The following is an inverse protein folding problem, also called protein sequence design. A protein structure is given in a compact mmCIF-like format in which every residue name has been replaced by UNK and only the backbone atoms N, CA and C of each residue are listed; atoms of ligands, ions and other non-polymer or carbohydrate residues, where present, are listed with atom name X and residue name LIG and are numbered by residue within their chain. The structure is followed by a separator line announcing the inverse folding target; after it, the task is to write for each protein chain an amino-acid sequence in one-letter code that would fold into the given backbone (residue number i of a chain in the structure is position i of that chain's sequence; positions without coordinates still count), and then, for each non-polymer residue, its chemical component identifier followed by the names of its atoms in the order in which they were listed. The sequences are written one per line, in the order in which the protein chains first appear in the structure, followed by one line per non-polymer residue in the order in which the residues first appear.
data_IF_042644520714
#
_entry.id   IF_042644520714
#
_cell.length_a   1.000
_cell.length_b   1.000
_cell.length_c   1.000
_cell.angle_alpha   90.00
_cell.angle_beta   90.00
_cell.angle_gamma   90.00
#
_symmetry.space_group_name_H-M   'P 1'
#
loop_
_entity.id
_entity.type
_entity.pdbx_description
1 polymer ?
#
# COMPACT_ATOMS: atom_id res chain seq x y z
N UNK A 1 6.66 -21.77 -2.78
CA UNK A 1 7.80 -20.80 -3.53
C UNK A 1 7.00 -19.16 -3.01
N UNK A 2 7.06 -18.60 -1.91
CA UNK A 2 6.74 -17.16 -1.73
C UNK A 2 7.14 -16.19 -3.07
N UNK A 3 6.25 -15.89 -4.19
CA UNK A 3 6.35 -14.63 -4.70
C UNK A 3 6.42 -13.09 -3.73
N UNK A 4 7.22 -12.97 -3.27
CA UNK A 4 7.69 -11.61 -2.33
C UNK A 4 7.83 -10.92 -3.21
N UNK A 5 6.83 -10.18 -3.88
CA UNK A 5 6.40 -8.94 -4.78
C UNK A 5 6.64 -8.16 -4.06
N UNK A 6 8.00 -7.28 -4.24
CA UNK A 6 8.85 -6.39 -3.14
C UNK A 6 8.04 -4.76 -3.99
N UNK A 7 7.37 -4.24 -2.87
CA UNK A 7 6.87 -2.79 -2.83
C UNK A 7 7.84 -1.53 -2.85
N UNK A 8 8.18 -0.41 -3.37
CA UNK A 8 8.87 0.58 -3.10
C UNK A 8 7.92 1.73 -3.02
N UNK A 9 7.82 2.39 -1.86
CA UNK A 9 7.71 3.46 -1.49
C UNK A 9 8.35 5.12 -2.04
N UNK A 10 7.58 5.68 -3.03
CA UNK A 10 8.80 6.91 -3.21
C UNK A 10 7.99 7.87 -2.99
N UNK A 11 8.79 9.04 -2.38
CA UNK A 11 8.20 9.99 -2.25
C UNK A 11 9.25 11.13 -2.49
N UNK A 12 8.72 12.17 -3.21
CA UNK A 12 10.11 13.31 -3.39
C UNK A 12 11.69 12.72 -4.03
N UNK A 13 11.47 11.41 -4.89
CA UNK A 13 12.41 10.87 -5.56
C UNK A 13 13.68 10.18 -4.82
N UNK A 14 12.71 10.15 -3.14
CA UNK A 14 14.00 8.96 -2.06
C UNK A 14 12.90 7.69 -1.91
N UNK A 15 13.48 7.14 -1.52
CA UNK A 15 12.57 5.83 -1.03
C UNK A 15 11.85 5.86 1.00
N UNK A 16 10.97 6.03 1.01
CA UNK A 16 10.36 6.20 2.26
C UNK A 16 10.10 5.05 2.73
N UNK A 17 9.50 4.00 2.10
CA UNK A 17 9.35 2.39 2.80
C UNK A 17 9.86 1.23 1.31
N UNK A 18 10.09 -0.08 1.80
CA UNK A 18 10.64 -1.20 1.01
C UNK A 18 9.81 -2.18 1.82
N UNK A 19 8.96 -2.69 1.30
CA UNK A 19 8.33 -4.49 1.64
C UNK A 19 7.43 -5.10 0.81
N UNK A 20 7.64 -6.25 1.31
CA UNK A 20 6.26 -7.26 0.87
C UNK A 20 5.13 -5.98 1.25
N UNK A 21 3.57 -6.87 0.68
CA UNK A 21 2.41 -5.71 0.39
C UNK A 21 1.99 -6.33 2.26
N UNK A 22 2.37 -7.75 3.06
CA UNK A 22 1.63 -7.32 4.28
C UNK A 22 2.31 -7.03 4.88
N UNK A 23 3.63 -6.54 4.55
CA UNK A 23 4.80 -6.01 5.86
C UNK A 23 4.84 -4.61 5.62
N UNK A 24 3.94 -3.75 4.49
CA UNK A 24 3.68 -2.60 4.45
C UNK A 24 2.53 -1.83 5.28
N UNK A 25 1.41 -2.85 5.19
CA UNK A 25 0.35 -2.75 5.56
C UNK A 25 0.73 -3.35 7.18
N UNK A 26 1.48 -4.44 7.81
CA UNK A 26 1.71 -4.15 9.14
C UNK A 26 2.94 -3.46 9.53
N UNK A 27 3.18 -2.49 9.12
CA UNK A 27 4.30 -1.37 9.20
C UNK A 27 3.48 -0.08 9.28
N UNK A 28 2.07 0.24 9.07
CA UNK A 28 0.93 0.87 9.24
C UNK A 28 1.69 2.49 8.86
N UNK A 29 2.15 2.33 7.58
CA UNK A 29 3.24 3.66 7.53
C UNK A 29 2.41 4.36 6.25
N UNK A 30 3.65 4.85 5.46
CA UNK A 30 2.23 5.41 4.10
C UNK A 30 1.76 4.47 2.45
N UNK A 31 2.17 3.28 3.02
CA UNK A 31 1.78 2.57 1.99
C UNK A 31 0.33 2.12 2.50
N UNK A 32 0.11 1.76 3.96
CA UNK A 32 -0.74 1.50 4.36
C UNK A 32 -2.31 2.61 4.16
N UNK A 33 -1.81 3.31 4.10
CA UNK A 33 -2.73 4.80 4.24
C UNK A 33 -3.06 5.12 3.03
N UNK A 34 -2.27 5.09 2.36
CA UNK A 34 -2.77 5.13 0.48
C UNK A 34 -3.81 3.89 0.17
N UNK A 35 -3.54 2.47 0.38
CA UNK A 35 -3.65 1.25 0.39
C UNK A 35 -5.56 1.47 0.94
N UNK A 36 -5.25 2.27 2.07
CA UNK A 36 -7.05 2.37 3.11
C UNK A 36 -7.85 3.33 1.90
N UNK A 37 -7.42 4.12 1.54
CA UNK A 37 -7.79 5.55 0.99
C UNK A 37 -8.49 5.34 -0.36
N UNK A 38 -7.61 4.03 -0.63
CA UNK A 38 -7.90 3.26 -2.36
C UNK A 38 -8.94 2.40 -2.05
N UNK A 39 -9.02 1.65 -1.19
CA UNK A 39 -10.33 0.72 -0.90
C UNK A 39 -11.61 1.23 -0.45
N UNK A 40 -11.28 2.76 0.53
CA UNK A 40 -12.44 3.24 0.67
C UNK A 40 -13.30 4.08 -0.34
N UNK A 41 -12.21 4.73 -1.33
CA UNK A 41 -13.34 5.12 -2.95
C UNK A 41 -13.30 3.94 -3.59
N UNK A 42 -12.67 2.75 -3.34
CA UNK A 42 -14.13 1.24 -4.28
C UNK A 42 -14.97 0.88 -3.53
N UNK A 43 -14.89 1.18 -1.79
CA UNK A 43 -16.70 0.86 -1.66
C UNK A 43 -17.93 2.00 -1.88
N UNK A 44 -17.15 2.81 -2.55
CA UNK A 44 -18.35 4.03 -2.81
C UNK A 44 -18.73 3.95 -4.44
N UNK A 45 -17.93 2.64 -4.79
CA UNK A 45 -18.30 3.06 -6.93
C UNK A 45 -18.99 1.90 -6.78
N UNK A 46 -19.38 0.79 -5.54
CA UNK A 46 -20.32 -0.36 -5.68
C UNK A 46 -21.60 0.13 -5.26
N UNK A 47 -21.55 1.16 -5.25
CA UNK A 47 -23.48 1.54 -4.49
C UNK A 47 -24.26 1.94 -5.91
N UNK A 48 -24.64 1.15 -6.63
CA UNK A 48 -25.16 1.72 -8.19
C UNK A 48 -26.34 0.31 -8.23
#
# INVERSE_FOLDING_TARGET
MRKAEKIIVLDKGEIKEIGSHDELLLMGGFYAKLHEMQFEKKKTAFVG
#
